data_IF_842253582165
#
_entry.id   IF_842253582165
#
_cell.length_a   1.000
_cell.length_b   1.000
_cell.length_c   1.000
_cell.angle_alpha   90.00
_cell.angle_beta   90.00
_cell.angle_gamma   90.00
#
_symmetry.space_group_name_H-M   'P 1'
#
loop_
_entity.id
_entity.type
_entity.pdbx_description
1 polymer ?
#
# COMPACT_ATOMS: atom_id res chain seq x y z
N UNK A 1 20.65 -4.02 15.25
CA UNK A 1 19.16 -4.03 13.75
C UNK A 1 18.86 -4.36 15.20
N UNK A 2 18.26 -2.88 14.70
CA UNK A 2 16.57 -2.62 15.74
C UNK A 2 15.73 -3.60 15.48
N UNK A 3 14.85 -4.20 16.59
CA UNK A 3 13.67 -4.97 16.24
C UNK A 3 12.70 -3.59 15.82
N UNK A 4 12.86 -2.89 15.85
CA UNK A 4 11.61 -1.67 15.18
C UNK A 4 11.92 -1.43 13.50
N UNK A 5 12.82 -1.28 13.13
CA UNK A 5 12.81 -1.75 11.70
C UNK A 5 11.72 -2.93 11.30
N UNK A 6 12.28 -4.14 11.56
CA UNK A 6 11.46 -5.22 11.57
C UNK A 6 9.46 -5.08 11.34
N UNK A 7 9.43 -4.40 12.33
CA UNK A 7 7.51 -3.64 12.76
C UNK A 7 7.40 -2.99 11.52
N UNK A 8 8.41 -1.86 11.26
CA UNK A 8 8.02 -0.81 10.04
C UNK A 8 7.98 -1.18 8.66
N UNK A 9 9.24 -2.45 8.41
CA UNK A 9 8.81 -2.70 7.15
C UNK A 9 7.94 -3.96 6.89
N UNK A 10 7.14 -4.58 7.60
CA UNK A 10 5.63 -5.09 7.28
C UNK A 10 4.64 -4.35 7.33
N UNK A 11 4.69 -2.30 7.25
CA UNK A 11 3.18 -1.80 7.22
C UNK A 11 3.70 -1.04 5.96
N UNK A 12 2.61 -0.86 5.22
CA UNK A 12 2.64 0.43 4.07
C UNK A 12 1.45 1.24 4.61
N UNK A 13 1.50 2.84 3.94
CA UNK A 13 0.80 3.77 3.95
C UNK A 13 -0.38 3.52 2.72
N UNK A 14 -2.16 3.37 2.73
CA UNK A 14 -2.64 3.68 1.07
C UNK A 14 -2.51 4.68 0.83
N UNK A 15 -2.29 4.30 -0.56
CA UNK A 15 -1.92 6.67 -0.93
C UNK A 15 -3.29 6.95 -1.28
N UNK A 16 -4.30 6.25 -1.19
CA UNK A 16 -5.63 7.00 -1.34
C UNK A 16 -6.12 7.24 0.01
N UNK A 17 -6.57 7.30 1.22
CA UNK A 17 -7.14 7.02 2.27
C UNK A 17 -5.91 7.25 4.00
N UNK A 18 -4.77 7.11 3.17
CA UNK A 18 -3.85 6.97 4.20
C UNK A 18 -3.77 6.32 4.96
N UNK A 19 -4.37 5.43 5.23
CA UNK A 19 -4.73 3.57 6.46
C UNK A 19 -3.09 3.80 6.33
N UNK A 20 -2.70 3.06 7.51
CA UNK A 20 -2.04 1.65 7.56
C UNK A 20 -2.08 -0.09 7.08
N UNK A 21 -1.19 -0.15 6.49
CA UNK A 21 -1.69 -1.26 5.74
C UNK A 21 -0.73 -2.27 6.28
N UNK A 22 -0.96 -3.73 6.37
CA UNK A 22 -0.07 -4.54 6.43
C UNK A 22 0.21 -5.21 5.07
N UNK A 23 1.39 -5.17 4.91
CA UNK A 23 2.34 -6.05 3.80
C UNK A 23 1.80 -7.58 4.16
N UNK A 24 2.17 -8.23 4.66
CA UNK A 24 1.98 -9.10 4.38
C UNK A 24 0.44 -9.89 3.82
N UNK A 25 -0.37 -9.73 4.41
CA UNK A 25 -2.18 -9.57 3.76
C UNK A 25 -3.12 -8.14 3.64
N UNK A 26 -2.70 -7.62 2.75
CA UNK A 26 -3.39 -6.27 2.39
C UNK A 26 -4.74 -6.78 1.95
N UNK A 27 -6.01 -6.16 2.87
CA UNK A 27 -7.27 -6.19 2.77
C UNK A 27 -7.14 -5.85 1.20
N UNK A 28 -6.82 -5.00 0.66
CA UNK A 28 -7.37 -4.56 -0.61
C UNK A 28 -6.41 -4.67 -1.58
N UNK A 29 -4.95 -5.87 -1.29
CA UNK A 29 -4.25 -6.05 -2.13
C UNK A 29 -3.39 -5.14 -2.41
N UNK A 30 -2.66 -5.62 -3.42
CA UNK A 30 -0.93 -4.65 -4.12
C UNK A 30 -1.27 -4.74 -5.13
N UNK A 31 -0.51 -3.25 -5.37
CA UNK A 31 -0.62 -3.10 -7.34
C UNK A 31 0.55 -2.32 -7.43
N UNK A 32 1.18 -2.96 -8.82
CA UNK A 32 2.61 -2.49 -9.20
C UNK A 32 2.79 -1.64 -10.29
N UNK A 33 3.88 -0.72 -9.86
CA UNK A 33 3.69 0.52 -10.64
C UNK A 33 5.05 1.01 -11.08
N UNK A 34 5.83 1.07 -11.87
CA UNK A 34 7.32 1.35 -11.64
C UNK A 34 8.49 1.00 -10.97
N UNK A 35 8.08 0.07 -10.79
CA UNK A 35 8.92 -1.11 -10.28
C UNK A 35 9.06 -0.74 -8.75
N UNK A 36 7.89 -0.13 -8.26
CA UNK A 36 7.22 -0.13 -6.76
C UNK A 36 5.94 -0.83 -6.71
N UNK A 37 5.82 -1.46 -5.43
CA UNK A 37 4.39 -2.07 -4.74
C UNK A 37 3.25 -1.36 -4.20
N UNK A 38 2.53 -0.94 -4.01
CA UNK A 38 1.92 -0.17 -3.24
C UNK A 38 0.61 -0.66 -2.68
N UNK A 39 0.13 -0.54 -1.41
CA UNK A 39 -0.63 -2.14 -0.87
C UNK A 39 -1.87 -1.17 -0.31
N UNK A 40 -2.52 -1.31 -0.63
CA UNK A 40 -4.24 -0.92 0.00
C UNK A 40 -5.10 -1.79 1.19
N UNK A 41 -5.81 -0.97 1.85
CA UNK A 41 -6.68 -1.32 2.65
C UNK A 41 -7.92 -1.49 2.16
N UNK A 42 -8.45 -1.72 1.24
CA UNK A 42 -9.69 -1.92 0.43
C UNK A 42 -9.55 -2.31 -1.11
N UNK A 43 -10.57 -3.19 -1.10
CA UNK A 43 -9.89 -3.29 -2.71
C UNK A 43 -10.60 -2.16 -3.65
N UNK A 44 -11.80 -1.04 -3.01
CA UNK A 44 -12.28 0.03 -3.77
C UNK A 44 -10.39 0.98 -3.43
N UNK A 45 -10.26 0.91 -3.06
CA UNK A 45 -8.80 2.07 -2.53
C UNK A 45 -7.28 1.43 -3.94
N UNK A 46 -7.72 0.40 -4.11
CA UNK A 46 -6.94 -0.55 -4.83
C UNK A 46 -7.34 0.07 -6.50
N UNK A 47 -8.91 0.00 -6.47
CA UNK A 47 -9.61 0.52 -8.21
C UNK A 47 -9.14 1.58 -8.36
N UNK A 48 -9.65 2.69 -7.32
CA UNK A 48 -9.56 4.33 -7.28
C UNK A 48 -8.00 4.40 -7.97
N UNK A 49 -6.91 3.71 -7.33
CA UNK A 49 -6.00 3.94 -7.56
C UNK A 49 -5.33 3.92 -9.19
N UNK A 50 -5.87 2.28 -9.54
CA UNK A 50 -5.57 2.26 -10.86
C UNK A 50 -6.16 2.82 -12.15
N UNK A 51 -7.24 3.52 -11.56
CA UNK A 51 -8.01 4.36 -12.82
C UNK A 51 -7.09 5.87 -12.73
N UNK A 52 -6.15 6.07 -11.81
CA UNK A 52 -5.72 7.28 -12.12
C UNK A 52 -4.86 7.79 -10.99
N UNK A 53 -3.82 6.86 -11.02
CA UNK A 53 -2.17 6.92 -10.43
C UNK A 53 -1.65 8.16 -9.90
N UNK A 54 -1.24 8.40 -11.34
CA UNK A 54 -0.65 9.71 -11.17
C UNK A 54 -1.24 11.50 -10.16
N UNK A 55 -2.56 11.15 -10.14
CA UNK A 55 -2.98 11.70 -8.57
C UNK A 55 -2.86 11.69 -7.34
N UNK A 56 -2.25 10.10 -7.40
CA UNK A 56 -2.11 9.68 -5.78
C UNK A 56 -0.52 9.48 -5.21
N UNK A 57 0.38 9.29 -6.58
CA UNK A 57 1.95 9.88 -6.48
C UNK A 57 2.51 11.01 -6.46
#
# INVERSE_FOLDING_TARGET
>A
MSNLDLIFGDTAIDPICKMIVDKQNPPGGEFGLDGQIYFFCAPGCREEFAKNPTKYL
#
